data_IF_117660792464
#
_entry.id   IF_117660792464
#
_cell.length_a   1.000
_cell.length_b   1.000
_cell.length_c   1.000
_cell.angle_alpha   90.00
_cell.angle_beta   90.00
_cell.angle_gamma   90.00
#
_symmetry.space_group_name_H-M   'P 1'
#
loop_
_entity.id
_entity.type
_entity.pdbx_description
1 polymer ?
#
# COMPACT_ATOMS: atom_id res chain seq x y z
N UNK A 1 -15.79 15.68 -7.51
CA UNK A 1 -14.92 16.59 -7.50
C UNK A 1 -14.41 15.97 -8.49
N UNK A 2 -13.70 17.37 -9.23
CA UNK A 2 -13.52 17.06 -10.89
C UNK A 2 -11.79 16.22 -11.05
N UNK A 3 -11.87 15.18 -12.02
CA UNK A 3 -10.42 14.26 -11.78
C UNK A 3 -9.19 15.05 -12.71
N UNK A 4 -9.71 15.98 -13.18
CA UNK A 4 -8.97 17.05 -13.80
C UNK A 4 -7.75 18.45 -12.95
N UNK A 5 -8.62 18.35 -11.71
CA UNK A 5 -7.06 19.30 -10.74
C UNK A 5 -6.19 18.18 -10.09
N UNK A 6 -6.68 17.09 -9.82
CA UNK A 6 -5.88 16.34 -9.49
C UNK A 6 -4.55 15.72 -10.40
N UNK A 7 -4.87 15.39 -11.17
CA UNK A 7 -3.61 14.77 -12.49
C UNK A 7 -2.63 15.95 -12.59
N UNK A 8 -2.90 17.30 -12.47
CA UNK A 8 -2.45 18.86 -12.72
C UNK A 8 -1.54 18.95 -11.45
N UNK A 9 -1.75 18.75 -10.22
CA UNK A 9 -0.82 18.53 -9.27
C UNK A 9 0.12 17.70 -9.03
N UNK A 10 -0.43 16.29 -9.21
CA UNK A 10 0.47 15.24 -9.23
C UNK A 10 1.97 15.56 -10.55
N UNK A 11 1.15 15.94 -11.61
CA UNK A 11 2.73 16.40 -12.78
C UNK A 11 3.10 17.07 -12.39
N UNK A 12 3.06 18.34 -11.86
CA UNK A 12 3.38 19.59 -11.10
C UNK A 12 4.50 18.70 -10.10
N UNK A 13 4.21 18.06 -9.21
CA UNK A 13 5.01 17.61 -8.33
C UNK A 13 5.91 16.26 -8.86
N UNK A 14 5.63 15.72 -9.49
CA UNK A 14 6.81 14.78 -10.21
C UNK A 14 7.49 15.49 -11.05
N UNK A 15 7.66 16.66 -11.69
CA UNK A 15 7.85 17.51 -12.22
C UNK A 15 9.24 18.42 -11.14
N UNK A 16 9.08 18.54 -9.95
CA UNK A 16 9.82 18.92 -8.96
C UNK A 16 10.76 18.27 -8.37
N UNK A 17 10.14 16.87 -8.41
CA UNK A 17 11.14 15.83 -7.72
C UNK A 17 12.21 15.40 -8.86
N UNK A 18 11.44 15.43 -10.27
CA UNK A 18 12.51 14.93 -11.23
C UNK A 18 13.52 15.91 -11.21
N UNK A 19 13.70 17.40 -11.01
CA UNK A 19 14.26 18.77 -10.54
C UNK A 19 15.35 18.37 -9.65
N UNK A 20 14.87 18.06 -8.68
CA UNK A 20 15.63 17.67 -7.28
C UNK A 20 16.46 16.37 -7.67
N UNK A 21 15.68 15.50 -8.11
CA UNK A 21 16.70 13.98 -8.61
C UNK A 21 18.01 14.66 -9.36
N UNK A 22 17.83 15.34 -10.45
CA UNK A 22 18.63 16.13 -11.81
C UNK A 22 19.75 16.88 -10.67
N UNK A 23 19.21 17.54 -9.86
CA UNK A 23 20.20 18.63 -9.18
C UNK A 23 21.14 17.73 -7.97
N UNK A 24 20.27 16.72 -7.14
CA UNK A 24 21.21 15.60 -6.75
C UNK A 24 22.29 15.04 -7.27
N UNK A 25 21.91 14.36 -8.62
CA UNK A 25 23.35 14.09 -9.87
C UNK A 25 23.90 14.73 -10.04
N UNK A 26 23.68 16.42 -10.17
CA UNK A 26 24.89 17.19 -10.69
C UNK A 26 25.78 17.30 -9.50
N UNK A 27 25.79 17.56 -8.57
CA UNK A 27 26.12 17.87 -6.94
C UNK A 27 26.64 16.41 -6.93
N UNK A 28 26.22 15.64 -7.29
CA UNK A 28 27.23 13.97 -6.76
C UNK A 28 28.21 13.99 -7.76
N UNK A 29 28.12 14.19 -8.96
CA UNK A 29 29.19 13.97 -10.14
C UNK A 29 30.14 14.90 -10.32
N UNK A 30 29.51 16.12 -9.45
CA UNK A 30 30.37 17.17 -9.59
C UNK A 30 31.75 16.91 -8.08
N UNK A 31 30.98 16.83 -7.14
CA UNK A 31 31.98 16.61 -5.74
C UNK A 31 32.51 14.97 -5.59
N UNK A 32 31.47 13.96 -5.98
CA UNK A 32 32.65 12.90 -5.91
C UNK A 32 31.73 12.41 -4.17
N UNK A 33 30.94 12.60 -3.92
CA UNK A 33 30.26 12.49 -2.64
C UNK A 33 29.42 10.97 -3.20
N UNK A 34 29.62 9.57 -2.43
CA UNK A 34 28.97 8.54 -2.66
C UNK A 34 27.69 8.87 -2.09
N UNK A 35 27.63 9.38 -0.89
CA UNK A 35 26.31 9.71 0.12
C UNK A 35 25.28 10.51 -0.53
N UNK A 36 25.55 11.63 -1.50
CA UNK A 36 25.01 12.27 -2.74
C UNK A 36 24.50 11.54 -3.68
N UNK A 37 25.33 10.76 -4.13
CA UNK A 37 24.90 10.01 -5.34
C UNK A 37 23.49 8.99 -5.10
N UNK A 38 24.04 8.28 -3.68
CA UNK A 38 22.76 7.72 -2.84
C UNK A 38 21.53 8.06 -2.51
N UNK A 39 21.41 9.18 -2.44
CA UNK A 39 20.41 10.56 -2.20
C UNK A 39 20.02 10.63 -3.62
N UNK A 40 20.86 10.65 -4.89
CA UNK A 40 20.18 11.44 -5.94
C UNK A 40 19.24 10.05 -6.71
N UNK A 41 19.85 8.63 -6.17
CA UNK A 41 19.32 7.50 -7.07
C UNK A 41 17.75 7.28 -6.34
N UNK A 42 17.57 7.81 -5.02
CA UNK A 42 16.74 7.25 -4.11
C UNK A 42 15.69 8.07 -4.52
N UNK A 43 15.88 9.50 -4.92
CA UNK A 43 15.11 10.84 -5.64
C UNK A 43 14.39 10.37 -7.09
N UNK A 44 15.38 9.60 -7.71
CA UNK A 44 14.97 9.34 -9.05
C UNK A 44 13.53 7.73 -8.65
N UNK A 45 14.14 6.95 -8.20
CA UNK A 45 13.55 6.05 -8.13
C UNK A 45 11.91 6.38 -7.47
N UNK A 46 11.85 7.61 -6.53
CA UNK A 46 10.60 8.16 -5.64
C UNK A 46 10.00 8.62 -7.05
N UNK A 47 10.68 9.51 -7.88
CA UNK A 47 9.93 9.65 -8.99
C UNK A 47 9.57 8.80 -9.89
N UNK A 48 10.28 7.87 -10.04
CA UNK A 48 9.63 6.43 -10.99
C UNK A 48 8.66 5.93 -10.18
N UNK A 49 8.76 5.73 -9.30
CA UNK A 49 7.63 5.29 -8.61
C UNK A 49 5.93 6.43 -8.25
N UNK A 50 6.33 7.37 -8.37
CA UNK A 50 5.25 8.30 -8.61
C UNK A 50 4.41 8.16 -10.08
N UNK A 51 5.35 8.04 -11.09
CA UNK A 51 5.00 7.73 -12.38
C UNK A 51 4.46 6.44 -12.56
N UNK A 52 4.83 4.94 -11.70
CA UNK A 52 4.38 4.28 -12.22
C UNK A 52 3.02 3.87 -11.37
N UNK A 53 3.27 4.36 -10.23
CA UNK A 53 1.82 4.86 -9.42
C UNK A 53 0.32 5.48 -10.52
N UNK A 54 1.13 6.20 -11.35
CA UNK A 54 -0.17 6.96 -12.50
C UNK A 54 -0.50 5.62 -13.38
N UNK A 55 0.56 5.40 -14.07
CA UNK A 55 0.14 4.54 -14.51
C UNK A 55 -0.34 3.20 -14.24
N UNK A 56 -0.42 2.48 -13.10
CA UNK A 56 -1.18 1.74 -12.10
C UNK A 56 -2.71 2.01 -12.00
N UNK A 57 -2.79 3.43 -11.83
CA UNK A 57 -4.16 3.97 -11.25
C UNK A 57 -4.84 4.08 -12.76
N UNK A 58 -4.44 4.50 -13.75
CA UNK A 58 -4.89 4.69 -14.77
C UNK A 58 -5.14 3.22 -16.02
N UNK A 59 -4.51 2.60 -15.32
CA UNK A 59 -4.67 1.08 -15.98
C UNK A 59 -5.66 0.65 -15.02
N UNK A 60 -5.57 0.38 -13.67
CA UNK A 60 -6.75 -0.42 -13.01
C UNK A 60 -7.97 0.68 -13.27
N UNK A 61 -8.29 1.39 -13.97
CA UNK A 61 -9.59 1.94 -14.20
C UNK A 61 -10.13 1.43 -15.62
N UNK A 62 -9.58 0.07 -16.10
CA UNK A 62 -10.26 -0.21 -17.30
C UNK A 62 -11.07 -1.03 -16.58
N UNK A 63 -12.55 -1.12 -17.81
CA UNK A 63 -13.94 -1.91 -17.60
C UNK A 63 -13.05 -3.18 -17.61
N UNK A 64 -13.88 -4.29 -16.96
CA UNK A 64 -14.07 -5.67 -17.16
C UNK A 64 -14.22 -5.35 -18.19
N UNK A 65 -13.49 -6.78 -18.88
CA UNK A 65 -13.19 -7.79 -20.58
C UNK A 65 -13.72 -9.39 -20.33
N UNK A 66 -13.74 -10.12 -21.10
CA UNK A 66 -13.78 -11.43 -21.30
C UNK A 66 -12.57 -12.40 -20.68
N UNK A 67 -11.42 -11.68 -20.40
CA UNK A 67 -9.83 -12.27 -20.26
C UNK A 67 -10.31 -11.64 -18.60
N UNK A 68 -10.69 -10.79 -18.07
CA UNK A 68 -10.56 -10.08 -17.07
C UNK A 68 -12.02 -9.64 -16.45
N UNK A 69 -12.90 -10.74 -15.86
CA UNK A 69 -14.40 -10.17 -15.48
C UNK A 69 -14.49 -9.31 -14.64
N UNK A 70 -13.53 -9.13 -13.60
CA UNK A 70 -13.69 -8.90 -12.44
C UNK A 70 -13.04 -7.36 -12.59
N UNK A 71 -12.51 -6.95 -13.74
CA UNK A 71 -11.59 -5.62 -14.19
C UNK A 71 -9.88 -5.67 -13.83
N UNK A 72 -10.07 -4.53 -14.15
CA UNK A 72 -7.99 -4.31 -13.96
C UNK A 72 -8.03 -3.55 -12.34
N UNK A 73 -8.44 -3.89 -11.70
CA UNK A 73 -8.25 -3.17 -10.43
C UNK A 73 -6.82 -3.59 -9.46
N UNK A 74 -6.70 -4.65 -9.85
CA UNK A 74 -5.39 -5.57 -8.98
C UNK A 74 -3.95 -4.86 -9.83
N UNK A 75 -4.10 -4.54 -11.37
CA UNK A 75 -2.53 -3.69 -11.60
C UNK A 75 -2.29 -2.68 -10.42
N UNK A 76 -2.86 -2.04 -10.06
CA UNK A 76 -2.19 -1.20 -8.98
C UNK A 76 -1.46 -1.98 -8.21
N UNK A 77 -1.34 -3.04 -7.76
CA UNK A 77 -0.75 -3.85 -6.54
C UNK A 77 0.61 -4.56 -7.18
N UNK A 78 0.10 -5.05 -8.61
CA UNK A 78 1.29 -5.14 -9.93
C UNK A 78 2.63 -3.88 -9.74
N UNK A 79 1.75 -2.64 -10.40
CA UNK A 79 2.73 -1.44 -10.55
C UNK A 79 3.67 -1.42 -9.29
N UNK A 80 3.14 -1.51 -8.08
CA UNK A 80 3.70 -0.82 -6.68
C UNK A 80 4.99 -2.24 -6.34
N UNK A 81 4.39 -3.16 -6.79
CA UNK A 81 5.57 -4.33 -6.74
C UNK A 81 6.81 -3.88 -7.77
N UNK A 82 6.90 -3.89 -8.60
CA UNK A 82 7.45 -3.37 -9.67
C UNK A 82 8.64 -2.22 -9.11
N UNK A 83 7.88 -1.13 -8.37
CA UNK A 83 8.43 -0.01 -7.35
C UNK A 83 9.02 -0.70 -6.50
N UNK A 84 8.58 -1.73 -5.86
CA UNK A 84 9.70 -2.04 -4.65
C UNK A 84 10.79 -2.52 -5.32
N UNK A 85 10.85 -3.13 -6.17
CA UNK A 85 11.82 -4.08 -6.68
C UNK A 85 12.66 -3.02 -7.28
N UNK A 86 12.39 -2.18 -7.62
CA UNK A 86 13.52 -0.83 -8.54
C UNK A 86 13.99 -0.28 -7.36
N UNK A 87 13.22 0.35 -6.29
CA UNK A 87 13.83 0.45 -4.94
C UNK A 87 14.38 -0.10 -4.60
N UNK A 88 14.83 -1.75 -4.23
CA UNK A 88 15.72 -2.70 -3.76
C UNK A 88 17.10 -3.02 -4.67
N UNK A 89 16.56 -3.06 -6.00
CA UNK A 89 17.79 -3.31 -6.85
C UNK A 89 18.65 -2.06 -7.32
N UNK A 90 18.19 -0.88 -7.88
CA UNK A 90 19.06 0.52 -7.88
C UNK A 90 18.69 1.69 -6.70
N UNK A 91 18.12 1.20 -6.02
CA UNK A 91 17.58 1.95 -4.46
C UNK A 91 19.19 1.79 -3.71
N UNK A 92 18.65 0.23 -2.96
CA UNK A 92 19.61 0.03 -2.13
C UNK A 92 21.12 -0.40 -2.77
N UNK A 93 20.77 -1.21 -3.94
CA UNK A 93 22.15 -2.34 -4.57
C UNK A 93 23.12 -0.74 -5.06
N UNK A 94 22.78 0.06 -5.52
CA UNK A 94 24.07 1.02 -6.22
C UNK A 94 24.20 1.63 -4.59
N UNK A 95 23.22 2.51 -3.83
CA UNK A 95 23.88 2.83 -2.82
C UNK A 95 25.24 2.05 -2.09
N UNK A 96 24.68 0.68 -1.90
CA UNK A 96 25.75 -0.28 -0.99
C UNK A 96 27.37 -0.18 -1.54
N UNK A 97 26.89 -0.27 -3.12
CA UNK A 97 27.95 -0.87 -4.41
C UNK A 97 29.00 0.20 -4.06
N UNK A 98 28.19 1.28 -4.15
CA UNK A 98 28.98 3.25 -4.13
C UNK A 98 29.75 3.05 -3.26
N UNK A 99 29.31 3.11 -1.73
CA UNK A 99 29.70 3.01 -0.19
C UNK A 99 30.71 2.30 0.17
N UNK A 100 30.55 0.50 -0.49
CA UNK A 100 31.76 -0.37 -0.66
C UNK A 100 32.76 0.36 -1.35
N UNK A 101 32.80 0.65 -2.54
CA UNK A 101 33.78 1.33 -3.49
C UNK A 101 34.15 2.37 -2.79
N UNK A 102 33.85 3.48 -2.31
CA UNK A 102 34.45 4.41 -1.45
C UNK A 102 35.19 4.04 -0.29
N UNK A 103 34.62 2.77 0.52
CA UNK A 103 35.71 2.17 1.58
C UNK A 103 36.64 2.24 1.05
N UNK A 104 36.50 1.35 0.21
CA UNK A 104 38.04 0.26 -0.60
C UNK A 104 38.91 2.03 -1.16
N UNK A 105 38.41 2.45 -1.67
CA UNK A 105 39.00 3.52 -2.38
C UNK A 105 38.67 5.04 -2.15
N UNK A 106 39.27 5.55 -0.67
CA UNK A 106 38.99 6.39 -0.13
C UNK A 106 39.19 8.10 -0.89
N UNK A 107 38.40 8.61 -1.76
CA UNK A 107 38.73 9.97 -2.29
C UNK A 107 38.02 10.97 -1.35
N UNK A 108 38.64 12.52 -1.32
CA UNK A 108 38.44 13.37 -0.43
C UNK A 108 36.92 14.16 -1.39
N UNK A 109 35.84 14.77 -0.45
CA UNK A 109 34.54 15.31 -1.59
C UNK A 109 35.19 16.90 -1.38
N UNK A 110 35.05 16.78 -3.20
CA UNK A 110 35.14 18.76 -3.46
C UNK A 110 34.07 18.99 -3.34
N UNK A 111 34.25 20.71 -3.19
CA UNK A 111 33.31 21.31 -3.45
C UNK A 111 32.14 21.11 -2.65
N UNK A 112 32.49 20.87 -1.21
CA UNK A 112 31.56 20.35 -0.47
C UNK A 112 30.58 21.54 0.07
N UNK A 113 30.60 22.43 -0.08
CA UNK A 113 29.35 24.00 -0.35
C UNK A 113 28.09 23.50 -0.83
N UNK A 114 28.40 22.77 -1.96
CA UNK A 114 27.25 22.48 -3.49
C UNK A 114 26.59 21.44 -2.76
N UNK A 115 27.27 20.03 -2.12
CA UNK A 115 26.07 19.51 -1.18
C UNK A 115 25.53 19.85 0.09
N UNK A 116 26.04 20.78 0.79
CA UNK A 116 25.31 21.50 1.38
C UNK A 116 24.07 22.11 0.86
N UNK A 117 24.30 23.33 0.20
CA UNK A 117 23.21 23.97 -0.53
C UNK A 117 21.81 22.85 -0.73
N UNK A 118 22.21 21.79 -1.64
CA UNK A 118 21.17 20.98 -2.36
C UNK A 118 20.61 19.87 -1.36
N UNK A 119 21.81 19.97 -0.27
CA UNK A 119 20.80 18.41 0.50
C UNK A 119 20.04 19.85 1.36
N UNK A 120 20.21 20.87 2.10
CA UNK A 120 19.90 21.92 2.94
C UNK A 120 18.69 22.40 1.92
N UNK A 121 18.03 22.27 0.18
CA UNK A 121 17.14 22.35 -0.24
C UNK A 121 16.35 21.27 -0.27
N UNK A 122 16.98 20.34 -0.38
CA UNK A 122 16.22 18.81 -0.15
C UNK A 122 15.42 18.32 0.86
N UNK A 123 16.17 18.61 2.05
CA UNK A 123 15.46 18.79 3.49
C UNK A 123 14.42 19.57 4.16
N UNK A 124 14.50 20.71 3.18
CA UNK A 124 13.59 21.76 3.43
C UNK A 124 12.16 21.59 2.53
N UNK A 125 12.33 20.89 1.21
CA UNK A 125 10.59 20.41 0.35
C UNK A 125 10.59 18.97 0.84
N UNK A 126 11.25 18.54 0.97
CA UNK A 126 10.92 16.88 1.72
C UNK A 126 10.12 17.04 3.06
N UNK A 127 10.54 18.10 3.91
CA UNK A 127 9.77 18.28 5.06
C UNK A 127 8.81 19.48 4.98
N UNK A 128 8.53 19.68 3.72
CA UNK A 128 7.29 20.37 3.52
C UNK A 128 6.15 19.31 3.07
N UNK A 129 6.86 18.44 2.45
CA UNK A 129 6.31 17.62 1.94
C UNK A 129 5.64 16.89 2.85
N UNK A 130 6.50 16.04 3.72
CA UNK A 130 6.07 15.15 4.85
C UNK A 130 5.31 15.63 6.07
N UNK A 131 5.35 16.78 6.13
CA UNK A 131 4.25 17.58 7.10
C UNK A 131 2.56 17.67 6.30
N UNK A 132 2.92 18.36 5.14
CA UNK A 132 1.38 18.40 4.66
C UNK A 132 0.68 16.75 4.65
N UNK A 133 1.74 15.74 4.84
CA UNK A 133 0.61 14.36 4.25
C UNK A 133 0.41 13.56 5.49
N UNK A 134 1.63 14.36 6.55
CA UNK A 134 1.08 14.08 8.33
C UNK A 134 -0.14 15.18 8.73
N UNK A 135 -0.06 15.91 7.87
CA UNK A 135 -1.34 16.99 8.87
C UNK A 135 -2.72 16.29 8.06
N UNK A 136 -2.53 15.48 6.43
CA UNK A 136 -4.00 15.58 5.66
C UNK A 136 -4.28 14.39 6.19
N UNK A 137 -2.85 13.29 6.72
CA UNK A 137 -3.59 12.00 7.42
C UNK A 137 -4.52 12.30 8.72
N UNK A 138 -3.77 13.06 9.57
CA UNK A 138 -4.02 13.67 11.03
C UNK A 138 -5.61 14.02 10.86
N UNK A 139 -5.95 14.64 9.47
CA UNK A 139 -7.76 15.35 9.06
C UNK A 139 -8.19 13.67 8.82
N UNK A 140 -7.50 12.87 8.03
CA UNK A 140 -8.76 11.84 8.01
C UNK A 140 -9.10 10.89 8.73
N UNK A 141 -7.73 10.75 10.02
CA UNK A 141 -7.71 9.54 10.78
C UNK A 141 -8.98 9.58 11.71
N UNK A 142 -9.83 10.54 11.95
CA UNK A 142 -11.21 10.18 12.68
C UNK A 142 -10.81 9.58 13.89
N UNK A 143 -9.65 9.37 14.71
CA UNK A 143 -9.08 9.04 15.89
C UNK A 143 -8.29 7.80 15.89
N UNK A 144 -8.35 7.28 14.73
CA UNK A 144 -7.30 5.97 14.80
C UNK A 144 -6.23 5.92 14.63
N UNK A 145 -5.13 4.87 15.38
CA UNK A 145 -3.32 5.26 15.50
C UNK A 145 -2.49 5.78 14.54
N UNK A 146 -1.57 6.53 15.45
CA UNK A 146 -0.86 6.81 14.65
C UNK A 146 0.20 5.95 13.30
N UNK A 147 0.76 5.00 14.17
CA UNK A 147 1.58 3.89 13.89
C UNK A 147 0.87 2.71 12.41
N UNK A 148 -0.26 2.65 12.40
CA UNK A 148 -0.41 2.53 10.73
C UNK A 148 -0.14 3.48 9.58
N UNK A 149 -0.14 4.72 9.93
CA UNK A 149 0.01 5.83 8.93
C UNK A 149 1.23 5.48 8.41
N UNK A 150 2.60 5.82 9.80
CA UNK A 150 3.86 5.51 9.67
C UNK A 150 3.96 3.87 8.94
N UNK A 151 3.52 3.68 8.78
CA UNK A 151 3.59 2.10 7.74
C UNK A 151 3.16 2.50 6.55
N UNK A 152 2.78 3.29 6.12
CA UNK A 152 2.32 3.40 4.75
C UNK A 152 2.99 4.42 4.23
N UNK A 153 3.81 5.51 4.79
CA UNK A 153 4.82 6.59 4.25
C UNK A 153 6.19 6.06 3.94
N UNK A 154 6.77 6.77 2.24
CA UNK A 154 7.94 6.21 2.18
C UNK A 154 9.16 7.45 2.72
N UNK A 155 7.73 8.55 3.34
CA UNK A 155 8.21 9.65 3.77
C UNK A 155 9.10 9.41 4.57
N UNK A 156 9.81 9.42 6.08
CA UNK A 156 10.06 9.26 6.85
C UNK A 156 11.76 8.74 6.73
N UNK A 157 11.75 7.41 5.92
CA UNK A 157 12.67 6.74 4.95
C UNK A 157 13.50 7.98 4.26
N UNK A 158 13.03 8.79 3.42
CA UNK A 158 13.64 9.83 2.76
C UNK A 158 14.09 11.27 3.59
N UNK A 159 13.71 11.08 4.97
CA UNK A 159 13.99 11.97 5.34
C UNK A 159 15.04 11.59 6.35
N UNK A 160 14.98 10.22 6.71
CA UNK A 160 16.28 9.38 7.24
C UNK A 160 17.27 9.66 6.87
N UNK A 161 17.47 9.42 5.00
CA UNK A 161 18.47 9.15 4.45
C UNK A 161 18.78 10.49 3.85
N UNK A 162 18.30 11.59 3.91
CA UNK A 162 18.92 13.04 4.02
C UNK A 162 19.82 13.32 5.20
N UNK A 163 19.23 13.17 6.09
CA UNK A 163 20.24 13.26 7.45
C UNK A 163 20.84 12.59 7.46
N UNK A 164 21.19 11.52 7.22
CA UNK A 164 22.40 10.15 7.07
C UNK A 164 23.23 10.91 5.80
N UNK A 165 22.94 11.50 4.81
CA UNK A 165 23.75 12.04 3.89
C UNK A 165 24.40 12.94 4.52
N UNK A 166 24.03 14.20 4.71
CA UNK A 166 24.20 15.19 5.89
C UNK A 166 25.05 14.81 6.55
N UNK A 167 25.24 14.20 7.71
CA UNK A 167 26.04 13.37 8.55
C UNK A 167 27.20 12.87 8.09
N UNK A 168 26.82 12.30 7.07
CA UNK A 168 28.27 11.67 6.36
C UNK A 168 29.33 12.60 5.72
N UNK A 169 28.56 13.60 5.21
CA UNK A 169 29.35 14.79 4.41
C UNK A 169 30.34 15.65 5.07
N UNK A 170 29.61 15.94 6.38
CA UNK A 170 29.63 16.90 7.15
C UNK A 170 31.02 16.12 8.40
N UNK A 171 30.86 14.81 8.22
CA UNK A 171 31.95 13.99 9.32
C UNK A 171 33.19 13.82 7.83
N UNK A 172 33.05 13.95 6.97
CA UNK A 172 34.22 13.45 5.68
C UNK A 172 34.76 15.24 6.10
N UNK A 173 34.38 15.93 5.53
CA UNK A 173 34.40 17.28 5.28
C UNK A 173 34.80 17.94 6.34
N UNK A 174 34.48 17.84 7.46
CA UNK A 174 34.78 18.82 8.56
C UNK A 174 36.03 18.00 8.93
N UNK A 175 35.32 17.00 9.48
CA UNK A 175 36.47 15.94 10.69
C UNK A 175 37.44 15.36 9.47
N UNK A 176 37.31 15.11 8.37
CA UNK A 176 38.59 14.80 7.21
C UNK A 176 38.33 13.28 7.33
N UNK A 177 37.21 12.79 8.04
CA UNK A 177 37.15 11.08 8.19
C UNK A 177 36.36 10.69 6.90
N UNK A 178 37.23 10.54 5.38
CA UNK A 178 37.30 10.23 4.14
C UNK A 178 36.56 8.79 4.04
N UNK A 179 36.11 8.37 4.47
CA UNK A 179 34.99 6.95 4.65
C UNK A 179 33.71 7.56 4.99
N UNK A 180 33.82 8.43 6.29
CA UNK A 180 32.02 8.57 6.13
C UNK A 180 31.24 8.79 5.90
N UNK A 181 31.44 9.29 4.36
CA UNK A 181 30.78 9.64 3.06
C UNK A 181 30.44 7.90 2.70
N UNK A 182 31.19 7.38 2.87
CA UNK A 182 31.01 5.79 1.79
C UNK A 182 30.01 5.21 3.27
N UNK A 183 30.39 5.11 4.41
CA UNK A 183 29.55 4.39 5.57
C UNK A 183 27.72 5.17 5.14
N UNK A 184 28.31 6.46 5.34
CA UNK A 184 26.84 7.00 4.66
C UNK A 184 26.12 6.60 4.07
N UNK A 185 26.28 6.58 3.07
CA UNK A 185 25.94 5.50 1.27
C UNK A 185 25.39 4.20 1.75
N UNK A 186 26.07 2.89 2.08
CA UNK A 186 25.37 2.01 2.91
C UNK A 186 24.82 1.95 4.02
N UNK A 187 24.44 2.97 4.88
CA UNK A 187 23.38 3.08 5.76
C UNK A 187 22.07 3.79 4.98
N UNK A 188 22.38 4.84 4.08
CA UNK A 188 21.33 5.11 3.28
C UNK A 188 20.94 3.53 2.22
N UNK A 189 21.56 2.76 1.93
CA UNK A 189 21.22 1.33 1.44
C UNK A 189 20.62 0.46 1.91
N UNK A 190 20.73 0.85 3.06
CA UNK A 190 20.10 -0.50 4.18
C UNK A 190 19.19 0.26 4.53
N UNK A 191 18.67 1.22 4.55
CA UNK A 191 17.55 2.15 4.86
C UNK A 191 16.24 1.46 3.42
N UNK A 192 16.96 1.67 2.27
CA UNK A 192 16.36 2.00 1.47
C UNK A 192 15.90 0.52 1.21
N UNK A 193 16.92 -0.50 1.47
CA UNK A 193 16.78 -2.14 1.29
C UNK A 193 15.46 -2.24 2.11
N UNK A 194 15.48 -2.07 3.74
CA UNK A 194 14.44 -2.32 4.82
C UNK A 194 13.05 -1.79 3.91
N UNK A 195 13.14 -0.79 3.63
CA UNK A 195 11.92 -0.22 2.91
C UNK A 195 11.34 -0.96 2.10
N UNK A 196 11.53 -1.14 0.92
CA UNK A 196 11.74 -2.00 -0.04
C UNK A 196 11.36 -3.52 0.09
N UNK A 197 11.93 -4.20 1.34
CA UNK A 197 11.59 -5.72 2.12
C UNK A 197 10.17 -5.39 2.45
N UNK A 198 9.43 -4.34 3.43
CA UNK A 198 8.52 -4.23 4.18
C UNK A 198 7.58 -3.91 2.80
N UNK A 199 7.79 -3.11 2.07
CA UNK A 199 6.87 -2.68 0.88
C UNK A 199 6.68 -4.24 -0.04
N UNK A 200 7.40 -4.89 -0.32
CA UNK A 200 7.40 -6.14 -0.87
C UNK A 200 6.28 -7.18 -0.15
N UNK A 201 6.52 -7.21 1.41
CA UNK A 201 6.02 -8.39 2.20
C UNK A 201 4.29 -7.63 2.23
N UNK A 202 4.14 -6.31 2.26
CA UNK A 202 2.93 -5.80 2.36
C UNK A 202 1.89 -5.76 0.84
N UNK A 203 2.84 -5.47 -0.26
CA UNK A 203 2.25 -5.82 -1.35
C UNK A 203 1.68 -7.34 -1.60
N UNK A 204 2.72 -8.34 -1.41
CA UNK A 204 2.78 -9.64 -1.72
C UNK A 204 1.09 -10.10 -0.90
N UNK A 205 0.73 -9.75 0.15
CA UNK A 205 -0.73 -10.22 0.60
C UNK A 205 -1.93 -9.58 0.01
N UNK A 206 -1.48 -8.52 -0.84
CA UNK A 206 -2.86 -7.80 -1.34
C UNK A 206 -2.16 -8.27 -3.14
N UNK A 207 -1.87 -8.82 -3.56
CA UNK A 207 -1.57 -9.48 -5.15
C UNK A 207 -2.10 -11.30 -4.57
N UNK A 208 -2.14 -11.87 -2.95
CA UNK A 208 -2.90 -13.15 -3.13
C UNK A 208 -4.25 -12.90 -2.58
N UNK A 209 -4.58 -11.69 -2.30
CA UNK A 209 -5.94 -11.50 -1.65
C UNK A 209 -6.12 -11.60 -0.52
N UNK A 210 -5.82 -9.94 0.33
CA UNK A 210 -6.13 -9.91 1.82
C UNK A 210 -8.05 -9.75 1.68
N UNK A 211 -8.40 -10.29 2.60
CA UNK A 211 -9.62 -10.06 3.33
C UNK A 211 -9.70 -8.71 3.70
N UNK A 212 -10.59 -7.61 3.08
CA UNK A 212 -11.19 -6.61 4.08
C UNK A 212 -11.12 -6.79 5.10
N UNK A 213 -11.33 -5.22 5.51
CA UNK A 213 -10.91 -5.00 7.19
C UNK A 213 -11.76 -5.62 8.37
N UNK A 214 -10.83 -6.11 9.37
CA UNK A 214 -11.85 -6.86 10.31
C UNK A 214 -13.49 -5.78 10.45
N UNK A 215 -13.30 -4.45 10.51
CA UNK A 215 -14.62 -3.74 11.10
C UNK A 215 -15.88 -3.92 10.12
N UNK A 216 -15.30 -3.81 8.23
CA UNK A 216 -15.76 -4.07 7.51
C UNK A 216 -16.52 -5.53 7.43
N UNK A 217 -15.50 -6.58 7.59
CA UNK A 217 -15.95 -8.09 7.16
C UNK A 217 -17.26 -8.18 8.51
N UNK A 218 -16.86 -7.97 10.13
CA UNK A 218 -17.79 -7.80 10.89
C UNK A 218 -19.45 -6.58 10.65
N UNK A 219 -19.40 -5.31 10.08
CA UNK A 219 -20.19 -4.75 9.59
C UNK A 219 -21.04 -5.61 8.57
N UNK A 220 -20.78 -6.56 7.33
CA UNK A 220 -20.92 -7.37 6.87
C UNK A 220 -21.87 -8.44 7.24
N UNK A 221 -21.26 -9.21 7.89
CA UNK A 221 -21.84 -9.95 9.01
C UNK A 221 -22.93 -9.70 9.85
N UNK A 222 -23.12 -8.24 10.13
CA UNK A 222 -24.35 -7.50 11.19
C UNK A 222 -25.67 -7.58 9.96
N UNK A 223 -25.06 -7.23 8.61
CA UNK A 223 -26.17 -6.40 7.88
C UNK A 223 -26.88 -8.33 6.92
N UNK A 224 -26.43 -9.13 7.48
CA UNK A 224 -26.74 -10.21 6.59
C UNK A 224 -27.20 -10.95 7.72
N UNK A 225 -26.60 -10.59 9.41
CA UNK A 225 -27.06 -11.06 10.45
C UNK A 225 -28.42 -10.15 10.71
N UNK A 226 -29.21 -9.33 9.98
CA UNK A 226 -30.16 -8.97 10.46
C UNK A 226 -31.77 -9.27 10.13
N UNK A 227 -31.20 -10.64 8.81
CA UNK A 227 -32.43 -11.08 8.30
C UNK A 227 -32.03 -12.39 9.22
N UNK A 228 -31.32 -13.03 9.81
CA UNK A 228 -31.63 -14.38 10.55
C UNK A 228 -32.10 -14.23 12.18
N UNK A 229 -33.33 -14.98 11.69
CA UNK A 229 -34.00 -15.32 12.94
C UNK A 229 -34.96 -16.78 13.06
N UNK A 230 -35.37 -17.22 14.06
CA UNK A 230 -36.22 -18.47 14.41
C UNK A 230 -37.19 -18.59 12.98
N UNK A 231 -37.70 -20.28 13.23
CA UNK A 231 -38.63 -20.32 11.92
C UNK A 231 -40.19 -19.24 12.22
N UNK A 232 -40.84 -19.04 11.33
CA UNK A 232 -41.99 -17.81 11.54
C UNK A 232 -41.88 -16.51 12.38
N UNK A 233 -40.66 -16.17 12.64
CA UNK A 233 -40.20 -14.30 12.84
C UNK A 233 -40.19 -13.67 11.94
N UNK A 234 -40.31 -13.75 11.00
CA UNK A 234 -40.70 -13.19 9.66
C UNK A 234 -39.13 -12.67 9.35
N UNK A 235 -38.02 -13.34 9.89
CA UNK A 235 -36.96 -13.58 9.37
C UNK A 235 -36.51 -14.76 8.25
N UNK A 236 -36.14 -14.73 7.54
CA UNK A 236 -36.30 -15.88 6.02
C UNK A 236 -34.48 -16.36 6.66
N UNK A 237 -33.71 -16.03 6.66
CA UNK A 237 -32.42 -16.63 7.17
C UNK A 237 -32.42 -17.52 8.22
N UNK A 238 -32.21 -18.90 8.13
CA UNK A 238 -31.69 -19.60 9.49
C UNK A 238 -30.57 -19.75 10.08
N UNK A 239 -29.28 -19.83 9.33
CA UNK A 239 -27.80 -19.80 9.41
C UNK A 239 -26.92 -18.79 8.71
N UNK A 240 -26.45 -18.10 8.47
CA UNK A 240 -24.88 -17.85 8.09
C UNK A 240 -23.73 -18.89 8.54
N UNK A 241 -23.84 -19.64 7.31
CA UNK A 241 -22.48 -20.70 6.94
C UNK A 241 -20.91 -19.62 7.27
N UNK A 242 -20.84 -18.55 6.30
CA UNK A 242 -19.85 -17.81 6.15
C UNK A 242 -19.56 -16.26 5.50
N UNK A 243 -18.95 -15.73 5.70
CA UNK A 243 -18.71 -14.70 4.65
C UNK A 243 -17.47 -14.32 4.13
N UNK A 244 -16.96 -14.48 3.30
CA UNK A 244 -15.54 -14.37 2.65
C UNK A 244 -15.33 -13.09 2.01
N UNK A 245 -14.62 -12.56 1.96
CA UNK A 245 -13.91 -11.54 1.17
C UNK A 245 -13.11 -11.17 0.61
N UNK A 246 -12.92 -10.49 -0.17
CA UNK A 246 -11.23 -10.46 -1.03
C UNK A 246 -11.11 -9.04 -1.47
N UNK A 247 -9.83 -8.27 -1.37
CA UNK A 247 -9.57 -6.89 -2.15
C UNK A 247 -9.37 -7.34 -3.29
N UNK A 248 -10.10 -6.67 -4.22
CA UNK A 248 -9.62 -6.84 -5.96
C UNK A 248 -8.70 -5.55 -6.33
N UNK A 249 -8.75 -3.94 -5.72
CA UNK A 249 -8.23 -3.26 -5.49
C UNK A 249 -8.66 -2.39 -3.99
N UNK A 250 -8.31 -1.31 -4.32
CA UNK A 250 -8.12 -0.36 -3.01
C UNK A 250 -9.38 -0.14 -2.51
N UNK A 251 -10.70 0.47 -3.37
CA UNK A 251 -12.16 0.37 -3.08
C UNK A 251 -12.94 -0.61 -4.16
N UNK A 252 -12.38 -1.69 -4.28
CA UNK A 252 -12.97 -2.64 -4.82
C UNK A 252 -13.05 -3.55 -4.12
N UNK A 253 -13.89 -4.23 -3.24
CA UNK A 253 -13.73 -5.50 -2.53
C UNK A 253 -15.37 -5.92 -3.05
N UNK A 254 -14.76 -7.57 -3.33
CA UNK A 254 -15.74 -8.83 -3.25
C UNK A 254 -16.03 -9.30 -2.20
N UNK A 255 -17.21 -9.37 -2.20
CA UNK A 255 -17.87 -10.38 -0.89
C UNK A 255 -18.72 -12.23 -1.50
N UNK A 256 -18.15 -12.96 -1.13
CA UNK A 256 -19.10 -14.31 -0.60
C UNK A 256 -19.35 -14.39 0.07
N UNK A 257 -20.71 -14.64 0.49
CA UNK A 257 -21.39 -14.81 1.53
C UNK A 257 -22.20 -16.48 1.22
N UNK A 258 -22.08 -17.23 2.10
CA UNK A 258 -23.44 -18.82 1.83
C UNK A 258 -24.35 -18.66 3.58
N UNK A 259 -25.24 -18.96 2.83
CA UNK A 259 -26.31 -18.66 3.80
C UNK A 259 -27.57 -20.26 3.80
N UNK A 260 -28.05 -20.62 4.59
CA UNK A 260 -29.21 -21.27 5.30
C UNK A 260 -30.34 -20.42 5.14
N UNK A 261 -31.62 -20.88 4.11
CA UNK A 261 -32.87 -20.21 4.27
C UNK A 261 -33.84 -21.09 5.28
N UNK A 262 -34.84 -21.08 5.75
CA UNK A 262 -36.02 -21.65 6.68
C UNK A 262 -36.53 -22.19 4.75
N UNK A 263 -36.56 -23.51 5.06
CA UNK A 263 -36.98 -24.80 4.32
C UNK A 263 -38.63 -24.23 3.29
N UNK A 264 -39.44 -22.81 4.23
CA UNK A 264 -40.14 -22.60 4.06
C UNK A 264 -40.50 -21.71 3.31
N UNK A 265 -39.35 -20.95 2.89
CA UNK A 265 -39.18 -19.53 2.13
C UNK A 265 -38.98 -20.33 0.48
N UNK A 266 -40.03 -18.99 0.04
CA UNK A 266 -40.25 -19.47 -1.79
C UNK A 266 -39.01 -18.77 -2.39
N UNK A 267 -38.67 -18.97 -3.71
CA UNK A 267 -37.76 -18.29 -4.35
C UNK A 267 -37.87 -16.64 -4.17
N UNK A 268 -39.17 -16.64 -4.29
CA UNK A 268 -39.47 -15.21 -4.69
C UNK A 268 -38.67 -14.43 -3.31
N UNK A 269 -39.09 -14.81 -1.78
CA UNK A 269 -38.80 -14.65 -1.09
C UNK A 269 -36.85 -14.19 -0.68
N UNK A 270 -36.65 -15.40 -1.16
CA UNK A 270 -35.38 -15.35 -1.47
C UNK A 270 -33.97 -14.29 -2.19
N UNK A 271 -35.12 -14.13 -3.55
CA UNK A 271 -34.75 -12.83 -4.40
C UNK A 271 -34.60 -11.75 -3.43
N UNK A 272 -36.18 -11.22 -3.26
CA UNK A 272 -36.24 -10.51 -2.14
C UNK A 272 -35.43 -10.10 -1.02
N UNK A 273 -35.15 -11.08 -0.38
CA UNK A 273 -34.06 -10.69 0.46
C UNK A 273 -32.28 -10.89 0.43
N UNK A 274 -32.14 -11.70 -0.97
CA UNK A 274 -30.90 -10.97 -1.37
C UNK A 274 -31.10 -9.51 -1.63
N UNK A 275 -31.84 -8.95 -2.59
CA UNK A 275 -31.61 -7.64 -2.80
C UNK A 275 -31.88 -6.50 -1.89
N UNK A 276 -32.27 -7.03 -0.81
CA UNK A 276 -32.29 -6.16 0.30
C UNK A 276 -30.88 -6.18 0.93
N UNK A 277 -30.57 -7.46 0.81
CA UNK A 277 -28.85 -7.09 2.02
C UNK A 277 -28.26 -6.50 0.64
N UNK A 278 -27.78 -7.23 -0.11
CA UNK A 278 -27.23 -6.05 -1.35
C UNK A 278 -27.37 -4.63 -1.15
N UNK A 279 -28.29 -4.21 -1.54
CA UNK A 279 -29.15 -2.73 -0.71
C UNK A 279 -28.21 -2.07 0.13
N UNK A 280 -28.34 -2.63 1.62
CA UNK A 280 -28.06 -2.58 2.52
C UNK A 280 -26.37 -2.63 2.48
N UNK A 281 -25.74 -3.31 2.19
CA UNK A 281 -24.14 -3.23 2.17
C UNK A 281 -24.26 -2.24 1.12
N UNK A 282 -24.14 -2.06 -0.10
CA UNK A 282 -23.70 -0.83 -0.91
C UNK A 282 -24.49 0.12 -0.58
N UNK A 283 -25.54 0.88 0.20
CA UNK A 283 -25.49 1.66 1.01
C UNK A 283 -24.21 2.34 2.24
N UNK A 284 -23.85 0.96 2.91
CA UNK A 284 -22.96 1.36 4.36
C UNK A 284 -21.50 1.13 3.87
N UNK A 285 -21.25 0.58 2.73
CA UNK A 285 -19.75 0.06 1.80
C UNK A 285 -20.39 0.41 0.23
N UNK A 286 -19.28 1.46 0.34
CA UNK A 286 -19.88 1.63 -1.31
C UNK A 286 -17.97 1.14 -2.26
N UNK A 287 -17.29 0.50 -1.34
CA UNK A 287 -16.62 -0.03 -1.42
C UNK A 287 -16.41 -1.79 -2.20
N UNK A 288 -17.69 -2.15 -1.36
CA UNK A 288 -17.78 -3.32 -1.81
C UNK A 288 -19.30 -3.67 -3.42
N UNK A 289 -18.30 -3.62 -4.02
CA UNK A 289 -18.71 -3.93 -5.79
C UNK A 289 -19.11 -4.61 -5.72
N UNK A 290 -19.66 -5.82 -5.46
CA UNK A 290 -19.73 -7.14 -6.24
C UNK A 290 -19.88 -8.03 -4.87
N UNK A 291 -21.30 -8.39 -4.92
CA UNK A 291 -21.78 -9.56 -3.36
C UNK A 291 -22.62 -10.77 -4.33
N UNK A 292 -22.10 -12.02 -3.80
CA UNK A 292 -22.25 -12.69 -4.08
C UNK A 292 -22.90 -13.59 -2.88
N UNK A 293 -24.75 -14.25 -3.13
CA UNK A 293 -25.21 -14.62 -2.13
C UNK A 293 -25.60 -16.18 -2.31
N UNK A 294 -24.70 -16.95 -1.47
CA UNK A 294 -24.91 -18.62 -1.84
C UNK A 294 -25.85 -19.23 -1.05
N UNK A 295 -26.66 -19.88 -1.82
CA UNK A 295 -28.19 -20.49 -0.91
C UNK A 295 -27.18 -22.20 -0.99
N UNK A 296 -27.76 -22.35 0.10
CA UNK A 296 -26.99 -23.59 0.61
C UNK A 296 -27.34 -24.13 2.30
N UNK A 297 -28.00 -25.27 2.15
CA UNK A 297 -28.02 -25.74 3.59
C UNK A 297 -26.75 -25.86 4.26
N UNK A 298 -27.05 -25.71 5.78
CA UNK A 298 -25.71 -25.82 6.51
C UNK A 298 -24.90 -27.00 6.50
N UNK A 299 -25.67 -28.19 6.45
CA UNK A 299 -25.40 -29.45 6.44
C UNK A 299 -24.04 -29.72 5.34
N UNK A 300 -24.88 -29.39 3.96
CA UNK A 300 -24.23 -29.44 2.41
C UNK A 300 -23.06 -28.02 2.76
N UNK A 301 -23.16 -27.42 3.19
CA UNK A 301 -22.23 -26.35 3.02
C UNK A 301 -20.65 -26.69 3.71
N UNK A 302 -21.57 -27.96 4.87
CA UNK A 302 -19.74 -28.49 5.69
C UNK A 302 -19.16 -29.42 4.51
N UNK A 303 -19.90 -30.20 4.04
CA UNK A 303 -19.60 -31.32 3.34
C UNK A 303 -18.88 -30.83 2.05
N UNK A 304 -19.15 -29.86 1.63
CA UNK A 304 -18.57 -28.99 0.40
C UNK A 304 -17.28 -28.43 0.42
N UNK A 305 -16.92 -27.87 1.78
CA UNK A 305 -15.97 -27.77 1.96
C UNK A 305 -14.13 -28.30 1.75
N UNK A 306 -13.48 -27.36 0.87
CA UNK A 306 -12.10 -28.98 0.48
C UNK A 306 -11.76 -29.11 1.77
N UNK A 307 -11.10 -30.21 2.12
CA UNK A 307 -10.58 -30.64 3.26
C UNK A 307 -9.12 -29.83 3.58
N UNK A 308 -9.30 -29.56 5.47
CA UNK A 308 -8.99 -28.27 6.12
C UNK A 308 -9.37 -26.93 6.46
N UNK A 309 -10.39 -26.77 5.57
CA UNK A 309 -11.21 -25.34 5.55
C UNK A 309 -12.33 -25.78 6.87
N UNK A 310 -12.61 -26.87 6.87
CA UNK A 310 -13.88 -27.46 7.53
C UNK A 310 -13.50 -27.14 9.20
N UNK A 311 -11.86 -27.53 9.70
CA UNK A 311 -11.38 -27.23 10.80
C UNK A 311 -11.44 -26.09 11.21
N UNK A 312 -11.14 -25.50 9.99
CA UNK A 312 -10.71 -23.35 9.94
C UNK A 312 -12.49 -22.82 10.62
N UNK A 313 -13.29 -22.84 9.67
CA UNK A 313 -14.81 -23.05 9.97
C UNK A 313 -15.03 -23.48 11.32
N UNK A 314 -14.98 -24.60 12.23
CA UNK A 314 -15.38 -24.86 13.85
C UNK A 314 -14.51 -24.14 14.28
N UNK A 315 -13.85 -23.22 14.25
CA UNK A 315 -12.71 -22.70 15.22
C UNK A 315 -13.09 -21.36 14.89
N UNK A 316 -13.47 -20.98 13.72
CA UNK A 316 -14.52 -19.94 13.72
C UNK A 316 -15.83 -19.39 14.09
N UNK A 317 -16.60 -20.73 14.13
CA UNK A 317 -17.91 -20.89 14.65
C UNK A 317 -17.87 -20.56 16.28
N UNK A 318 -16.69 -21.76 16.93
CA UNK A 318 -16.53 -21.24 18.17
C UNK A 318 -16.05 -20.41 19.18
N UNK A 319 -15.38 -19.52 18.41
CA UNK A 319 -15.02 -18.13 18.72
C UNK A 319 -15.98 -16.99 18.29
N UNK A 320 -17.30 -17.39 17.84
CA UNK A 320 -17.95 -16.40 17.87
C UNK A 320 -19.53 -16.47 18.62
N UNK A 321 -19.60 -17.37 19.67
CA UNK A 321 -20.32 -17.63 20.40
C UNK A 321 -19.88 -16.80 22.32
#
# INVERSE_FOLDING_TARGET
MSAGGSTGVVLVALGCNLGIAAAKFAAAAWTGSSAMLSEAIHSLVDTCNQALLLVGLKRAQRPADDKHPFGYAREIYFWSFIVAILLFSLGAGVSMYEGVEKLLHPHPITDVKINYIVLGIAILLEGISTWKAVAEFNTRRNGKGFLPALRSSTDPAAMSGLVVALIGIVASSEFGIAQADGVASIVIGLILAAVAAFMSIEIQGLIIGEAASPEVVAGLRGIVGHELGAPGSGKPIKTINEVRTILLGPDDVLVAASVDFHDSESARGVEATTARIERAVRAKYPEVKRLYLEVVASDDHASLLPPGETAALARARASAV
#
